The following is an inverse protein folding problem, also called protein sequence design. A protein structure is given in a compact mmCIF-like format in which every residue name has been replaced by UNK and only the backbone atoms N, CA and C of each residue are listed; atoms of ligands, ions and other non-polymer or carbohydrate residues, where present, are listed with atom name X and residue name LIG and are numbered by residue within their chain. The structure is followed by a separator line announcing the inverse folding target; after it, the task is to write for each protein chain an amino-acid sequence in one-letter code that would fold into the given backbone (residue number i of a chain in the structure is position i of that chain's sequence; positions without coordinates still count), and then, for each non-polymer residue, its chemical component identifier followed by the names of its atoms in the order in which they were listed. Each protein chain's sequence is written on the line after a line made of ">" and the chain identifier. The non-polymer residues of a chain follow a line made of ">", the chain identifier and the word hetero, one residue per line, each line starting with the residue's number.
data_IF_938932235317
#
_entry.id   IF_938932235317
#
_cell.length_a   1.000
_cell.length_b   1.000
_cell.length_c   1.000
_cell.angle_alpha   90.00
_cell.angle_beta   90.00
_cell.angle_gamma   90.00
#
_symmetry.space_group_name_H-M   'P 1'
#
loop_
_entity.id
_entity.type
_entity.pdbx_description
1 polymer ?
#
# COMPACT_ATOMS: atom_id res chain seq x y z
N UNK A 1 28.66 -6.69 26.77
CA UNK A 1 28.45 -7.46 25.60
C UNK A 1 28.11 -6.20 24.67
N UNK A 2 28.84 -5.42 23.63
CA UNK A 2 28.39 -4.54 22.88
C UNK A 2 28.00 -5.20 21.95
N UNK A 3 26.38 -5.21 21.97
CA UNK A 3 25.88 -5.45 20.23
C UNK A 3 26.23 -5.31 19.06
N UNK A 4 25.98 -6.36 17.84
CA UNK A 4 26.83 -6.05 16.84
C UNK A 4 26.16 -4.87 15.95
N UNK A 5 26.42 -4.17 15.42
CA UNK A 5 25.74 -2.88 14.61
C UNK A 5 25.07 -3.30 13.75
N UNK A 6 23.74 -2.88 13.37
CA UNK A 6 22.87 -3.83 12.24
C UNK A 6 22.04 -4.70 12.81
N UNK A 7 22.37 -5.67 13.69
CA UNK A 7 21.82 -7.13 14.32
C UNK A 7 21.02 -6.65 15.35
N UNK A 8 19.42 -7.12 15.11
CA UNK A 8 18.46 -7.37 16.13
C UNK A 8 18.26 -8.51 16.52
N UNK A 9 17.26 -8.62 17.84
CA UNK A 9 16.83 -7.73 18.84
C UNK A 9 18.42 -7.17 19.18
N UNK A 10 18.31 -6.21 19.79
CA UNK A 10 19.38 -5.32 20.98
C UNK A 10 18.82 -6.22 22.16
N UNK A 11 19.89 -6.45 23.44
CA UNK A 11 19.83 -5.96 24.82
C UNK A 11 20.26 -4.81 25.56
N UNK A 12 19.78 -4.98 26.41
CA UNK A 12 20.08 -4.27 28.07
C UNK A 12 21.32 -3.85 27.63
N UNK A 13 21.82 -2.92 27.67
CA UNK A 13 23.39 -2.26 27.61
C UNK A 13 24.09 -2.31 26.36
N UNK A 14 23.39 -2.77 24.83
CA UNK A 14 24.28 -2.57 23.76
C UNK A 14 23.69 -0.97 23.25
N UNK A 15 24.65 -0.63 22.73
CA UNK A 15 24.96 0.77 22.01
C UNK A 15 23.77 0.49 21.07
N UNK A 16 23.11 1.34 20.46
CA UNK A 16 22.40 1.65 19.48
C UNK A 16 23.28 1.97 18.42
N UNK A 17 23.52 1.48 17.38
CA UNK A 17 24.08 2.30 15.70
C UNK A 17 23.18 2.86 15.10
N UNK A 18 23.77 3.38 13.79
CA UNK A 18 23.09 4.06 12.53
C UNK A 18 22.63 3.16 11.99
N UNK A 19 23.70 2.23 11.71
CA UNK A 19 23.01 0.43 11.34
C UNK A 19 21.91 -0.01 12.00
N UNK A 20 22.13 -0.12 13.28
CA UNK A 20 20.27 -0.48 13.72
C UNK A 20 19.36 0.32 13.33
N UNK A 21 19.01 1.64 13.13
CA UNK A 21 18.12 2.62 12.74
C UNK A 21 17.94 1.92 11.00
N UNK A 22 19.21 1.91 10.19
CA UNK A 22 19.37 1.57 8.66
C UNK A 22 18.50 0.03 8.62
N UNK A 23 18.47 -0.65 9.56
CA UNK A 23 18.49 -2.41 9.82
C UNK A 23 16.63 -2.02 9.60
N UNK A 24 15.97 -1.28 10.70
CA UNK A 24 14.75 -0.83 10.76
C UNK A 24 13.96 -0.16 9.60
N UNK A 25 14.55 0.80 8.95
CA UNK A 25 14.00 1.61 8.12
C UNK A 25 13.86 1.04 6.71
N UNK A 26 15.01 0.27 6.68
CA UNK A 26 15.15 -0.77 5.55
C UNK A 26 14.06 -1.94 5.21
N UNK A 27 13.18 -2.21 6.81
CA UNK A 27 12.19 -3.28 7.15
C UNK A 27 11.25 -1.93 6.36
N UNK A 28 10.50 -1.40 7.07
CA UNK A 28 9.57 -0.56 6.85
C UNK A 28 9.41 0.08 5.34
N UNK A 29 10.76 0.38 5.02
CA UNK A 29 10.68 0.70 2.86
C UNK A 29 9.92 -0.48 2.38
N UNK A 30 10.31 -1.96 2.92
CA UNK A 30 9.91 -2.81 2.14
C UNK A 30 8.49 -3.12 2.49
N UNK A 31 7.80 -2.81 3.21
CA UNK A 31 6.38 -2.55 3.29
C UNK A 31 5.50 -1.37 2.83
N UNK A 32 6.18 0.05 2.79
CA UNK A 32 5.49 1.36 2.07
C UNK A 32 5.83 2.00 1.09
N UNK A 33 6.89 1.57 0.90
CA UNK A 33 7.52 1.76 -0.16
C UNK A 33 7.96 1.40 -1.45
N UNK A 34 8.57 1.10 -2.24
CA UNK A 34 8.59 0.34 -3.50
C UNK A 34 8.94 -1.55 -3.35
N UNK A 35 9.60 -2.08 -1.88
CA UNK A 35 9.64 -2.91 -1.40
C UNK A 35 11.26 -3.05 -2.02
N UNK A 36 11.68 -2.49 -2.37
CA UNK A 36 13.35 -2.59 -2.69
C UNK A 36 13.98 -2.51 -1.93
N UNK A 37 15.16 -3.43 -1.45
CA UNK A 37 15.65 -3.74 -0.48
C UNK A 37 15.18 -4.99 1.02
N UNK A 38 13.44 -5.46 0.35
CA UNK A 38 13.74 -6.74 0.89
C UNK A 38 13.29 -7.85 -0.80
N UNK A 39 13.06 -9.00 -0.10
CA UNK A 39 12.85 -10.45 -1.36
C UNK A 39 11.93 -10.06 -2.34
N UNK A 40 11.19 -9.42 -1.64
CA UNK A 40 9.87 -9.83 -3.01
C UNK A 40 9.50 -7.70 -3.19
N UNK A 41 9.54 -7.55 -4.21
CA UNK A 41 9.54 -6.65 -4.99
C UNK A 41 8.05 -5.39 -4.88
N UNK A 42 7.05 -5.58 -3.61
CA UNK A 42 5.55 -5.32 -3.45
C UNK A 42 5.71 -4.80 -2.21
N UNK A 43 5.96 -3.66 -1.93
CA UNK A 43 5.80 -2.38 -1.27
C UNK A 43 4.31 -1.62 -1.37
N UNK A 44 3.94 -0.73 -1.06
CA UNK A 44 3.09 0.16 -1.44
C UNK A 44 2.64 0.81 -1.87
N UNK A 45 3.92 0.85 -2.59
CA UNK A 45 4.18 2.36 -3.70
C UNK A 45 4.32 3.69 -2.83
N UNK A 46 3.98 3.69 -1.10
CA UNK A 46 4.01 5.11 -1.08
C UNK A 46 5.50 5.60 -0.63
N UNK A 47 5.63 7.18 -0.71
CA UNK A 47 6.65 7.70 -0.27
C UNK A 47 6.97 7.42 1.71
N UNK A 48 7.83 7.31 1.52
CA UNK A 48 8.70 7.29 2.96
C UNK A 48 8.86 8.76 3.63
N UNK A 49 8.71 8.79 4.70
CA UNK A 49 9.04 10.01 5.37
C UNK A 49 10.71 10.39 6.10
N UNK A 50 11.49 8.58 5.96
CA UNK A 50 12.09 8.29 6.47
C UNK A 50 13.31 8.29 5.93
N UNK A 51 14.82 8.10 5.96
CA UNK A 51 15.32 7.68 5.42
C UNK A 51 16.72 6.98 5.82
N UNK A 52 17.68 6.55 5.40
CA UNK A 52 19.10 5.83 6.03
C UNK A 52 19.56 6.76 6.17
N UNK A 53 20.63 6.81 7.37
CA UNK A 53 21.33 7.39 8.08
C UNK A 53 22.88 6.94 7.65
N UNK A 54 23.97 7.58 7.76
CA UNK A 54 25.21 7.42 8.02
C UNK A 54 25.65 6.38 9.00
N UNK A 55 26.80 5.83 8.66
CA UNK A 55 27.23 4.85 9.85
C UNK A 55 27.41 5.72 11.12
N UNK A 56 28.18 6.85 11.08
CA UNK A 56 28.72 7.52 11.99
C UNK A 56 27.44 8.78 12.81
N UNK A 57 26.51 8.96 11.69
CA UNK A 57 25.86 10.10 11.97
C UNK A 57 24.81 9.70 13.71
N UNK A 58 25.03 10.85 14.11
CA UNK A 58 23.44 11.20 15.14
C UNK A 58 22.06 11.18 14.85
N UNK A 59 21.77 9.94 15.14
CA UNK A 59 20.66 9.89 14.72
C UNK A 59 19.51 10.93 15.81
N UNK A 60 18.96 11.65 15.32
CA UNK A 60 17.77 12.49 16.11
C UNK A 60 16.64 12.23 16.40
N UNK A 61 16.08 13.30 17.14
CA UNK A 61 14.27 12.52 17.22
C UNK A 61 13.53 12.74 16.22
N UNK A 62 14.14 13.93 15.18
CA UNK A 62 13.19 13.94 14.03
C UNK A 62 13.52 12.53 12.93
N UNK A 63 14.33 11.81 12.96
CA UNK A 63 15.06 11.24 11.97
C UNK A 63 13.84 9.71 12.55
N UNK A 64 14.39 9.46 14.18
CA UNK A 64 13.69 8.21 14.84
C UNK A 64 11.64 8.93 14.60
N UNK A 65 11.61 10.39 14.44
CA UNK A 65 10.10 10.38 14.00
C UNK A 65 9.30 10.59 12.58
N UNK A 66 10.42 10.52 12.09
CA UNK A 66 9.73 9.84 10.69
C UNK A 66 9.96 8.76 10.30
N UNK A 67 10.84 7.75 10.87
CA UNK A 67 10.44 6.25 11.18
C UNK A 67 9.53 5.82 11.35
N UNK A 68 9.13 6.19 13.12
CA UNK A 68 7.91 6.34 13.83
C UNK A 68 6.40 6.58 12.71
N UNK A 69 6.46 7.48 12.11
CA UNK A 69 5.55 8.05 11.16
C UNK A 69 5.11 7.12 10.14
N UNK A 70 6.29 6.32 9.45
CA UNK A 70 5.80 5.59 8.37
C UNK A 70 5.88 4.32 8.81
N UNK A 71 5.63 3.75 10.39
CA UNK A 71 5.44 2.52 10.78
C UNK A 71 3.79 3.27 11.01
N UNK A 72 3.74 3.98 11.78
CA UNK A 72 2.27 4.10 12.08
C UNK A 72 1.29 4.04 10.48
N UNK A 73 1.58 5.10 9.58
CA UNK A 73 1.64 4.42 7.79
C UNK A 73 1.17 3.40 7.59
N UNK A 74 1.70 2.40 7.63
CA UNK A 74 1.88 0.89 7.27
C UNK A 74 0.85 0.39 8.35
N UNK A 75 1.02 0.70 9.64
CA UNK A 75 0.41 0.23 10.68
C UNK A 75 -1.33 0.03 10.98
N UNK A 76 -1.56 1.52 10.46
CA UNK A 76 -3.02 2.07 10.10
C UNK A 76 -3.71 1.70 9.22
N UNK A 77 -2.53 1.39 7.97
CA UNK A 77 -3.59 0.85 6.66
C UNK A 77 -4.02 -1.02 6.51
N UNK A 78 -2.92 -1.42 7.69
CA UNK A 78 -3.42 -2.87 8.11
C UNK A 78 -4.36 -2.67 9.32
N UNK A 79 -4.53 -2.44 10.46
CA UNK A 79 -5.30 -2.23 11.35
C UNK A 79 -6.45 -1.48 11.78
N UNK A 80 -6.37 -0.40 10.68
CA UNK A 80 -7.28 1.24 10.89
C UNK A 80 -7.10 1.54 12.11
N UNK A 81 -6.57 1.59 12.68
CA UNK A 81 -5.64 2.06 14.25
C UNK A 81 -4.34 2.57 13.92
N UNK A 82 -3.84 3.79 14.95
CA UNK A 82 -2.43 4.39 15.12
C UNK A 82 -1.96 3.18 15.64
N UNK A 83 -0.17 3.19 15.60
CA UNK A 83 0.76 2.15 15.91
C UNK A 83 0.30 2.57 17.72
N UNK A 84 0.52 2.02 18.65
CA UNK A 84 0.24 2.52 19.73
C UNK A 84 1.86 2.62 20.71
N UNK A 85 2.53 2.49 19.81
CA UNK A 85 4.33 2.89 20.25
C UNK A 85 4.11 4.36 20.81
N UNK A 86 5.15 4.58 21.55
CA UNK A 86 5.75 6.43 22.10
C UNK A 86 6.06 7.03 20.72
N UNK A 87 5.60 7.97 20.16
CA UNK A 87 6.31 8.84 19.34
C UNK A 87 7.76 9.20 19.70
N UNK A 88 8.56 8.81 19.25
CA UNK A 88 10.16 9.65 19.84
C UNK A 88 10.38 11.35 19.37
N UNK A 89 10.45 11.82 20.86
CA UNK A 89 10.66 13.23 20.41
C UNK A 89 11.65 13.82 21.10
N UNK A 90 12.01 15.42 20.94
CA UNK A 90 13.14 15.97 21.46
C UNK A 90 13.12 15.71 23.13
N UNK A 91 14.20 15.68 23.76
CA UNK A 91 14.62 14.87 25.40
C UNK A 91 14.20 12.96 25.61
N UNK A 92 13.71 12.55 24.70
CA UNK A 92 13.24 11.29 24.67
C UNK A 92 14.94 10.11 24.33
N UNK A 93 14.61 9.14 25.72
CA UNK A 93 15.45 8.47 25.17
C UNK A 93 15.25 7.45 24.30
N UNK A 94 16.00 6.94 23.36
CA UNK A 94 15.24 5.83 22.64
C UNK A 94 16.26 4.27 23.17
N UNK A 95 15.40 3.79 23.90
CA UNK A 95 15.84 2.51 24.37
C UNK A 95 15.84 1.31 23.51
N UNK A 96 16.96 0.27 23.60
CA UNK A 96 16.77 -1.05 22.94
C UNK A 96 15.35 -1.84 22.80
N UNK A 97 14.23 -1.44 23.87
CA UNK A 97 13.28 -1.87 23.89
C UNK A 97 12.19 -1.28 22.93
N UNK A 98 12.60 -0.06 22.73
CA UNK A 98 11.87 0.63 21.34
C UNK A 98 12.38 0.39 19.76
N UNK A 99 13.36 -0.08 19.54
CA UNK A 99 14.14 -0.07 19.14
C UNK A 99 13.74 -1.45 18.24
N UNK A 100 13.67 -2.39 19.05
CA UNK A 100 13.32 -3.93 18.94
C UNK A 100 11.80 -3.46 19.39
N UNK A 101 10.78 -3.54 20.08
CA UNK A 101 9.53 -3.20 19.09
C UNK A 101 9.06 -2.59 17.98
N UNK A 102 10.32 -1.46 17.47
CA UNK A 102 9.92 -0.94 15.59
C UNK A 102 10.20 -1.85 14.61
N UNK A 103 11.26 -2.90 15.62
CA UNK A 103 11.95 -4.03 14.68
C UNK A 103 10.79 -4.80 14.93
N UNK A 104 9.90 -5.77 15.21
CA UNK A 104 9.01 -6.35 15.88
C UNK A 104 7.78 -6.21 15.09
N UNK A 105 7.34 -4.79 14.69
CA UNK A 105 6.19 -4.33 14.13
C UNK A 105 6.88 -4.43 12.57
N UNK A 106 7.48 -4.17 12.25
CA UNK A 106 7.90 -3.64 10.88
C UNK A 106 8.12 -5.31 10.05
N UNK A 107 8.36 -6.25 11.13
CA UNK A 107 8.67 -7.89 10.62
C UNK A 107 7.00 -8.36 10.51
N UNK A 108 6.03 -7.96 11.42
CA UNK A 108 4.26 -8.42 11.63
C UNK A 108 3.70 -7.41 10.47
N UNK A 109 4.23 -6.05 10.13
CA UNK A 109 3.46 -5.57 9.40
C UNK A 109 4.28 -6.43 7.22
N UNK A 110 5.44 -6.68 7.35
CA UNK A 110 6.22 -6.86 5.54
C UNK A 110 4.99 -8.27 6.10
N UNK A 111 5.15 -9.36 7.31
CA UNK A 111 4.20 -10.88 7.11
C UNK A 111 2.52 -10.79 6.39
N UNK A 112 2.17 -9.23 7.16
CA UNK A 112 0.45 -8.87 6.52
C UNK A 112 0.52 -7.78 5.54
N UNK A 113 1.66 -7.70 4.81
CA UNK A 113 1.32 -6.92 3.71
C UNK A 113 0.10 -6.43 2.92
N UNK A 114 -0.35 -8.10 2.76
CA UNK A 114 -1.79 -8.21 1.74
C UNK A 114 -2.88 -7.74 2.42
N UNK A 115 -2.67 -7.27 4.10
CA UNK A 115 -3.91 -7.49 4.50
C UNK A 115 -4.35 -5.87 5.00
N UNK A 116 -5.74 -5.79 5.22
CA UNK A 116 -6.08 -4.37 5.11
C UNK A 116 -7.22 -4.48 6.72
N UNK A 117 -7.22 -3.97 6.91
CA UNK A 117 -8.67 -3.42 8.19
C UNK A 117 -9.51 -2.88 7.14
N UNK A 118 -10.92 -4.00 7.08
CA UNK A 118 -12.20 -4.00 6.56
C UNK A 118 -13.04 -2.79 6.62
N UNK A 119 -12.53 -1.81 7.93
CA UNK A 119 -13.14 -1.03 8.47
C UNK A 119 -12.54 0.78 7.02
N UNK A 120 -10.91 0.04 6.62
CA UNK A 120 -10.23 0.86 5.86
C UNK A 120 -11.04 0.93 3.84
N UNK A 121 -12.01 -0.45 4.17
CA UNK A 121 -12.59 -0.69 2.79
C UNK A 121 -13.70 0.22 2.90
N UNK A 122 -13.37 1.13 1.74
CA UNK A 122 -14.68 1.44 1.32
C UNK A 122 -15.01 0.86 0.04
N UNK A 123 -16.11 -0.34 -0.03
CA UNK A 123 -16.40 -0.93 -1.45
C UNK A 123 -16.80 0.64 -2.70
N UNK A 124 -16.15 0.01 -3.79
CA UNK A 124 -16.14 0.83 -5.01
C UNK A 124 -17.80 1.04 -4.82
N UNK A 125 -17.96 2.41 -5.17
CA UNK A 125 -19.85 2.57 -5.47
C UNK A 125 -19.34 3.11 -7.15
N UNK A 126 -20.12 1.77 -7.82
CA UNK A 126 -20.49 2.35 -9.51
C UNK A 126 -21.63 3.84 -9.12
N UNK A 127 -20.82 4.99 -9.91
CA UNK A 127 -21.69 6.16 -10.05
C UNK A 127 -22.50 6.48 -11.64
N UNK A 128 -21.90 5.35 -12.47
CA UNK A 128 -22.90 5.33 -13.71
C UNK A 128 -22.34 4.26 -14.23
N UNK A 129 -23.87 3.47 -14.66
CA UNK A 129 -23.53 2.59 -15.53
C UNK A 129 -23.82 3.13 -17.03
N UNK A 130 -22.93 3.34 -18.31
CA UNK A 130 -23.47 3.98 -19.27
C UNK A 130 -24.25 3.13 -20.27
N UNK A 131 -25.50 3.42 -20.32
CA UNK A 131 -25.71 2.79 -21.66
C UNK A 131 -25.79 3.30 -23.37
N UNK A 132 -25.45 2.91 -24.14
CA UNK A 132 -25.04 4.08 -25.30
C UNK A 132 -26.31 3.64 -26.18
N UNK A 133 -27.68 3.72 -26.34
CA UNK A 133 -28.22 3.01 -27.49
C UNK A 133 -28.37 4.16 -28.75
N UNK A 134 -27.43 4.65 -28.79
CA UNK A 134 -27.54 4.83 -30.34
C UNK A 134 -26.99 4.26 -31.15
N UNK A 135 -27.09 4.22 -32.58
CA UNK A 135 -26.30 3.48 -33.83
C UNK A 135 -24.86 3.45 -33.49
N UNK A 136 -24.65 2.08 -33.94
CA UNK A 136 -22.84 2.04 -34.11
C UNK A 136 -22.94 2.46 -35.62
N UNK A 137 -21.16 3.86 -35.13
CA UNK A 137 -21.24 5.16 -36.36
C UNK A 137 -20.67 4.17 -37.42
N UNK A 138 -21.70 4.18 -38.82
CA UNK A 138 -20.82 4.38 -40.11
C UNK A 138 -20.30 5.71 -39.91
N UNK A 139 -18.77 5.85 -40.36
CA UNK A 139 -18.56 6.62 -40.28
C UNK A 139 -17.97 7.61 -39.68
N UNK A 140 -17.02 6.86 -38.97
CA UNK A 140 -15.70 7.30 -37.61
C UNK A 140 -16.12 7.60 -36.17
N UNK A 141 -17.36 7.42 -36.00
CA UNK A 141 -18.01 7.50 -34.79
C UNK A 141 -17.94 6.38 -33.78
N UNK A 142 -16.82 6.28 -32.81
CA UNK A 142 -16.14 5.44 -31.93
C UNK A 142 -17.92 5.60 -30.71
N UNK A 143 -17.94 4.05 -30.03
CA UNK A 143 -18.85 3.88 -28.89
C UNK A 143 -17.80 4.56 -28.14
N UNK A 144 -17.80 4.98 -27.54
CA UNK A 144 -17.18 5.54 -25.93
C UNK A 144 -18.17 5.55 -24.83
N UNK A 145 -17.49 5.15 -23.78
CA UNK A 145 -18.31 4.76 -22.35
C UNK A 145 -17.72 4.98 -21.81
N UNK A 146 -17.78 5.65 -20.40
CA UNK A 146 -16.97 6.52 -19.44
C UNK A 146 -17.73 5.94 -18.00
N UNK A 147 -17.22 4.80 -17.31
CA UNK A 147 -17.46 4.44 -15.91
C UNK A 147 -16.79 4.86 -14.93
N UNK A 148 -16.81 5.71 -14.62
CA UNK A 148 -16.61 6.33 -13.29
C UNK A 148 -17.08 5.27 -11.79
N UNK A 149 -15.97 4.89 -11.21
CA UNK A 149 -15.67 4.16 -9.72
C UNK A 149 -15.34 4.88 -9.05
N UNK A 150 -15.82 5.30 -8.12
CA UNK A 150 -15.76 5.97 -6.39
C UNK A 150 -15.14 4.53 -5.46
N UNK A 151 -13.42 4.85 -5.28
CA UNK A 151 -13.26 4.19 -3.95
C UNK A 151 -13.28 5.19 -3.05
N UNK A 152 -14.09 5.45 -2.63
CA UNK A 152 -13.74 6.79 -1.73
C UNK A 152 -13.56 8.01 -1.66
N UNK A 153 -13.56 8.78 -0.83
CA UNK A 153 -13.17 9.93 -1.15
C UNK A 153 -11.84 10.63 -0.74
N UNK A 154 -11.00 9.86 -0.73
CA UNK A 154 -9.54 10.21 -0.05
C UNK A 154 -8.85 9.31 -0.91
N UNK A 155 -7.49 9.23 -1.80
CA UNK A 155 -6.74 8.75 -2.37
C UNK A 155 -6.25 7.70 -2.23
N UNK A 156 -5.88 7.72 -0.55
CA UNK A 156 -5.96 6.11 0.22
C UNK A 156 -6.33 5.32 0.07
N UNK A 157 -7.52 5.47 -0.24
CA UNK A 157 -8.74 4.24 -0.32
C UNK A 157 -8.19 3.53 -1.59
N UNK A 158 -7.84 4.14 -2.73
CA UNK A 158 -7.81 3.99 -3.82
C UNK A 158 -6.48 2.78 -3.99
N UNK A 159 -5.67 3.18 -3.28
CA UNK A 159 -4.34 2.67 -2.39
C UNK A 159 -4.50 1.51 -1.83
N UNK A 160 -5.40 1.65 -0.98
CA UNK A 160 -5.84 0.10 0.15
C UNK A 160 -6.31 -0.74 -0.70
N UNK A 161 -7.42 -0.46 -2.05
CA UNK A 161 -8.18 -1.42 -2.82
C UNK A 161 -7.11 -1.99 -3.42
N UNK A 162 -6.12 -1.53 -3.80
CA UNK A 162 -5.67 -2.11 -4.58
C UNK A 162 -4.62 -3.01 -4.37
N UNK A 163 -3.81 -2.04 -2.97
CA UNK A 163 -2.93 -2.92 -1.90
C UNK A 163 -2.88 -4.08 -1.70
N UNK A 164 -4.32 -4.39 -1.58
CA UNK A 164 -5.07 -5.41 -1.06
C UNK A 164 -5.56 -6.62 -2.04
N UNK A 165 -4.73 -6.51 -3.29
CA UNK A 165 -5.02 -7.19 -3.96
C UNK A 165 -6.53 -7.10 -5.11
N UNK A 166 -7.16 -5.66 -4.76
CA UNK A 166 -7.86 -5.27 -5.42
C UNK A 166 -8.63 -5.40 -7.06
N UNK A 167 -9.26 -5.92 -7.58
CA UNK A 167 -9.27 -5.65 -8.88
C UNK A 167 -10.76 -5.33 -9.66
N UNK A 168 -9.95 -4.44 -10.54
CA UNK A 168 -11.24 -3.39 -11.63
C UNK A 168 -11.87 -4.94 -12.59
N UNK A 169 -12.70 -5.30 -12.68
CA UNK A 169 -13.26 -6.41 -14.24
C UNK A 169 -14.06 -5.28 -14.80
N UNK A 170 -13.76 -5.53 -16.05
CA UNK A 170 -15.03 -5.01 -16.89
C UNK A 170 -15.10 -5.86 -17.86
N UNK A 171 -16.26 -5.94 -18.03
CA UNK A 171 -17.10 -7.09 -18.54
C UNK A 171 -18.59 -6.39 -19.67
N UNK A 172 -18.01 -6.41 -20.77
CA UNK A 172 -19.11 -6.22 -22.25
C UNK A 172 -19.76 -6.73 -22.32
N UNK A 173 -21.21 -6.40 -22.52
CA UNK A 173 -22.35 -7.02 -23.65
C UNK A 173 -22.73 -6.17 -24.35
N UNK A 174 -23.34 -7.10 -25.00
CA UNK A 174 -24.30 -5.67 -26.25
C UNK A 174 -25.72 -7.05 -25.99
N UNK A 175 -26.43 -6.04 -25.59
CA UNK A 175 -28.13 -6.26 -25.42
C UNK A 175 -29.04 -6.04 -26.93
N UNK A 176 -29.46 -7.07 -26.94
CA UNK A 176 -30.20 -7.21 -28.51
C UNK A 176 -31.64 -7.58 -28.51
N UNK A 177 -32.89 -6.66 -29.23
CA UNK A 177 -34.17 -6.75 -29.12
C UNK A 177 -34.48 -8.63 -30.05
N UNK A 178 -33.40 -8.48 -30.73
CA UNK A 178 -33.42 -10.29 -31.89
C UNK A 178 -32.09 -11.03 -32.01
N UNK A 179 -32.26 -11.95 -31.92
CA UNK A 179 -30.71 -12.91 -31.90
C UNK A 179 -30.53 -12.55 -33.65
N UNK A 180 -29.97 -12.17 -33.96
CA UNK A 180 -29.12 -12.11 -35.29
C UNK A 180 -27.78 -13.08 -35.13
N UNK A 181 -27.58 -13.45 -36.41
CA UNK A 181 -25.93 -13.97 -36.52
C UNK A 181 -25.01 -13.29 -36.02
N UNK A 182 -25.33 -11.53 -36.31
CA UNK A 182 -23.99 -10.72 -36.59
C UNK A 182 -24.08 -10.35 -34.80
N UNK A 183 -25.47 -10.05 -34.22
CA UNK A 183 -25.39 -10.26 -32.71
C UNK A 183 -24.93 -11.17 -32.17
N UNK A 184 -25.22 -12.32 -32.41
CA UNK A 184 -24.21 -13.60 -31.65
C UNK A 184 -22.97 -13.24 -31.61
N UNK A 185 -22.20 -13.23 -32.58
CA UNK A 185 -20.32 -13.04 -33.25
C UNK A 185 -20.03 -11.57 -32.13
N UNK A 186 -20.73 -10.68 -32.25
CA UNK A 186 -20.74 -9.55 -31.42
C UNK A 186 -20.42 -9.70 -29.61
N UNK A 187 -21.29 -10.44 -29.61
CA UNK A 187 -21.06 -10.74 -28.13
C UNK A 187 -20.54 -11.72 -28.02
N UNK A 188 -20.19 -12.99 -28.60
CA UNK A 188 -18.84 -13.84 -28.78
C UNK A 188 -17.68 -13.37 -28.14
N UNK A 189 -17.64 -12.14 -29.47
CA UNK A 189 -16.09 -11.45 -29.42
C UNK A 189 -15.87 -10.49 -27.75
N UNK A 190 -17.06 -9.61 -27.54
CA UNK A 190 -16.73 -9.42 -26.62
C UNK A 190 -16.96 -9.94 -25.05
N UNK A 191 -17.01 -11.66 -25.04
CA UNK A 191 -16.84 -12.29 -23.90
C UNK A 191 -15.93 -13.20 -24.03
N UNK A 192 -15.15 -13.02 -25.06
CA UNK A 192 -13.26 -13.44 -25.25
C UNK A 192 -12.24 -12.71 -25.00
N UNK A 193 -12.72 -11.27 -24.93
CA UNK A 193 -11.78 -10.17 -25.02
C UNK A 193 -11.03 -9.75 -23.29
N UNK A 194 -11.86 -10.33 -22.41
CA UNK A 194 -12.06 -10.11 -20.70
C UNK A 194 -11.49 -11.20 -20.16
#
# INVERSE_FOLDING_TARGET
>A
MTGTAGSLPKNTGDTIYGADYNAVQTKIRGVLGDGNGYTSNYGYGQGLSSGQVAATAVIDHTQWGYLFSDINTAYTHQNGVAYSATNPSAGLTISHNDLNAFSSACDTLLTNRLTVNAGQLTGPTQIAQPTNSGAWGYGGSGINSTVNIALGGSVRNAQYFFNQGGKIRINGYYAYGSATTQNNQWNAQMAATL
#
